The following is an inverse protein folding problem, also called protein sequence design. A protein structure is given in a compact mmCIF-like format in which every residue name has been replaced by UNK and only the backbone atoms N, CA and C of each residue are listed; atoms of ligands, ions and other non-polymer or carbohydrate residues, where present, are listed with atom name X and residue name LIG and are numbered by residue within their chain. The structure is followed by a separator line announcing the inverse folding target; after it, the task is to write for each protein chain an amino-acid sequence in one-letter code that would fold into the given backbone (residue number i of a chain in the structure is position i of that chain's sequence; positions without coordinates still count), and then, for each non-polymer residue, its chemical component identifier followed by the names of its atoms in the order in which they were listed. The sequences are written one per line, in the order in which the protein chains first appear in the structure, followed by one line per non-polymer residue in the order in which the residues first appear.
data_IF_110885739129
#
_entry.id   IF_110885739129
#
_cell.length_a   1.000
_cell.length_b   1.000
_cell.length_c   1.000
_cell.angle_alpha   90.00
_cell.angle_beta   90.00
_cell.angle_gamma   90.00
#
_symmetry.space_group_name_H-M   'P 1'
#
loop_
_entity.id
_entity.type
_entity.pdbx_description
1 polymer ?
#
# COMPACT_ATOMS: atom_id res chain seq x y z
N UNK A 1 -16.40 21.82 -2.84
CA UNK A 1 -14.85 21.45 -2.46
C UNK A 1 -14.66 20.33 -1.85
N UNK A 2 -13.42 19.05 -2.22
CA UNK A 2 -13.38 18.38 -1.63
C UNK A 2 -13.13 18.23 0.00
N UNK A 3 -13.71 17.06 1.25
CA UNK A 3 -13.45 17.62 2.23
C UNK A 3 -12.17 17.61 2.81
N UNK A 4 -11.20 16.82 1.93
CA UNK A 4 -9.57 16.57 1.67
C UNK A 4 -8.86 18.06 1.54
N UNK A 5 -9.53 18.56 0.30
CA UNK A 5 -9.24 19.65 0.19
C UNK A 5 -9.42 21.29 1.27
N UNK A 6 -10.14 21.07 1.79
CA UNK A 6 -10.82 21.84 3.21
C UNK A 6 -10.00 21.81 4.49
N UNK A 7 -10.20 21.17 4.69
CA UNK A 7 -8.99 20.10 5.53
C UNK A 7 -7.41 20.60 5.40
N UNK A 8 -7.18 20.10 3.97
CA UNK A 8 -5.27 20.56 3.66
C UNK A 8 -5.48 21.92 3.83
N UNK A 9 -6.17 22.67 3.29
CA UNK A 9 -6.04 24.22 3.04
C UNK A 9 -5.93 24.91 4.31
N UNK A 10 -6.82 24.45 5.19
CA UNK A 10 -6.67 24.51 6.48
C UNK A 10 -5.25 24.62 7.12
N UNK A 11 -4.75 23.54 7.13
CA UNK A 11 -3.37 23.26 7.68
C UNK A 11 -2.30 23.68 6.95
N UNK A 12 -2.13 23.98 5.86
CA UNK A 12 -1.06 24.05 4.89
C UNK A 12 -1.67 25.41 3.78
N UNK A 13 -0.72 26.58 3.83
CA UNK A 13 -1.29 28.07 3.15
C UNK A 13 -0.23 27.67 1.65
N UNK A 14 -1.30 28.49 1.35
CA UNK A 14 0.05 28.13 -0.38
C UNK A 14 -0.50 26.55 -1.42
N UNK A 15 -1.77 25.88 -0.78
CA UNK A 15 -2.43 25.14 -1.70
C UNK A 15 -3.33 25.52 -2.73
N UNK A 16 -2.47 25.38 -3.94
CA UNK A 16 -3.62 25.75 -5.07
C UNK A 16 -4.78 24.95 -5.76
N UNK A 17 -4.03 23.78 -5.44
CA UNK A 17 -4.79 22.26 -6.00
C UNK A 17 -4.97 21.51 -5.67
N UNK A 18 -5.78 20.32 -5.48
CA UNK A 18 -5.67 19.57 -4.77
C UNK A 18 -7.05 18.66 -6.06
N UNK A 19 -6.13 17.39 -5.68
CA UNK A 19 -6.50 15.98 -6.56
C UNK A 19 -6.92 14.94 -5.78
N UNK A 20 -7.74 14.30 -5.86
CA UNK A 20 -7.59 12.96 -5.30
C UNK A 20 -8.35 12.00 -6.32
N UNK A 21 -7.60 10.19 -5.84
CA UNK A 21 -7.93 9.45 -6.69
C UNK A 21 -8.11 8.35 -6.04
N UNK A 22 -8.41 7.15 -6.61
CA UNK A 22 -8.83 5.86 -5.91
C UNK A 22 -8.01 5.10 -6.91
N UNK A 23 -6.88 3.99 -6.07
CA UNK A 23 -6.35 3.15 -7.16
C UNK A 23 -6.58 1.72 -6.65
N UNK A 24 -7.05 0.79 -6.94
CA UNK A 24 -6.77 -0.30 -6.79
C UNK A 24 -5.77 -0.92 -7.48
N UNK A 25 -4.66 -1.73 -6.01
CA UNK A 25 -3.80 -2.27 -6.62
C UNK A 25 -4.13 -4.00 -7.21
N UNK A 26 -3.09 -4.71 -7.68
CA UNK A 26 -3.29 -6.11 -7.20
C UNK A 26 -3.43 -6.79 -6.49
N UNK A 27 -3.47 -6.10 -5.23
CA UNK A 27 -3.64 -6.54 -4.05
C UNK A 27 -4.82 -6.78 -3.41
N UNK A 28 -6.23 -6.04 -4.66
CA UNK A 28 -7.33 -5.81 -4.08
C UNK A 28 -7.60 -4.66 -3.34
N UNK A 29 -6.77 -4.16 -2.32
CA UNK A 29 -7.09 -3.45 -1.22
C UNK A 29 -6.81 -1.48 -2.03
N UNK A 30 -7.73 -0.90 -2.29
CA UNK A 30 -8.04 0.57 -2.81
C UNK A 30 -7.12 1.71 -1.62
N UNK A 31 -5.98 1.98 -2.24
CA UNK A 31 -5.45 3.07 -2.03
C UNK A 31 -5.42 4.53 -2.45
N UNK A 32 -5.89 5.18 -1.66
CA UNK A 32 -6.54 6.53 -1.94
C UNK A 32 -4.83 7.22 -2.24
N UNK A 33 -4.90 7.81 -2.82
CA UNK A 33 -3.99 8.69 -3.56
C UNK A 33 -4.12 10.60 -3.64
N UNK A 34 -3.72 11.49 -2.99
CA UNK A 34 -4.05 13.12 -3.23
C UNK A 34 -2.51 13.55 -3.83
N UNK A 35 -2.63 14.02 -4.82
CA UNK A 35 -1.52 15.47 -5.17
C UNK A 35 -2.00 16.59 -4.75
N UNK A 36 -1.17 17.14 -4.36
CA UNK A 36 -1.05 18.67 -3.99
C UNK A 36 -0.22 19.42 -4.39
N UNK A 37 -1.01 20.79 -5.31
CA UNK A 37 -0.24 22.01 -6.11
C UNK A 37 0.28 22.93 -4.89
N UNK A 38 1.29 23.62 -5.04
CA UNK A 38 1.28 24.48 -4.12
C UNK A 38 1.84 26.18 -5.35
N UNK A 39 1.30 27.01 -4.63
CA UNK A 39 1.85 28.06 -5.50
C UNK A 39 3.34 28.39 -5.21
N UNK A 40 3.88 28.24 -3.78
CA UNK A 40 5.20 27.82 -3.85
C UNK A 40 5.75 26.65 -3.74
N UNK A 41 7.15 26.43 -4.27
CA UNK A 41 7.85 25.69 -3.96
C UNK A 41 8.72 25.34 -2.46
N UNK A 42 8.36 26.78 -1.77
CA UNK A 42 8.95 26.98 -0.72
C UNK A 42 7.89 25.25 0.74
N UNK A 43 6.78 25.79 0.41
CA UNK A 43 6.03 24.93 1.07
C UNK A 43 5.92 23.17 0.36
N UNK A 44 6.22 23.06 -0.44
CA UNK A 44 6.61 21.77 -1.07
C UNK A 44 7.63 21.57 -0.58
N UNK A 45 9.05 21.81 -0.51
CA UNK A 45 10.26 21.63 0.29
C UNK A 45 9.97 21.24 1.99
N UNK A 46 9.37 22.45 2.50
CA UNK A 46 9.35 21.93 4.18
C UNK A 46 8.04 20.34 4.13
N UNK A 47 7.54 20.40 3.56
CA UNK A 47 6.28 19.05 3.49
C UNK A 47 7.50 17.99 3.34
N UNK A 48 8.22 18.00 2.13
CA UNK A 48 9.31 16.97 2.00
C UNK A 48 10.39 16.56 2.69
N UNK A 49 10.53 17.56 3.44
CA UNK A 49 11.65 17.81 5.09
C UNK A 49 10.96 16.98 5.92
N UNK A 50 10.11 17.11 6.10
CA UNK A 50 9.28 16.39 7.16
C UNK A 50 8.53 15.02 6.66
N UNK A 51 8.42 14.83 5.20
CA UNK A 51 8.07 13.51 4.57
C UNK A 51 6.65 12.75 4.80
N UNK A 52 6.42 13.94 5.98
CA UNK A 52 4.70 13.38 6.01
C UNK A 52 3.25 14.52 5.75
N UNK A 53 2.00 14.45 5.64
CA UNK A 53 1.50 15.45 5.80
C UNK A 53 -0.15 14.72 6.61
N UNK A 54 -0.34 15.73 7.29
CA UNK A 54 -1.80 15.71 8.10
C UNK A 54 -2.64 15.69 7.07
N UNK A 55 -3.77 14.56 7.16
CA UNK A 55 -5.35 15.02 6.77
C UNK A 55 -6.43 14.50 7.98
N UNK A 56 -6.42 15.47 8.51
CA UNK A 56 -7.17 15.29 10.08
C UNK A 56 -6.30 14.27 10.44
N UNK A 57 -6.87 13.64 11.64
CA UNK A 57 -5.92 13.10 12.60
C UNK A 57 -4.91 11.66 12.07
N UNK A 58 -5.48 11.93 10.45
CA UNK A 58 -4.35 11.07 9.51
C UNK A 58 -2.91 11.22 9.27
N UNK A 59 -2.04 10.73 9.78
CA UNK A 59 -0.51 10.92 9.40
C UNK A 59 -0.37 10.35 7.14
N UNK A 60 0.26 10.96 6.70
CA UNK A 60 0.27 10.06 4.83
C UNK A 60 1.33 10.25 4.68
N UNK A 61 2.13 9.72 4.25
CA UNK A 61 3.54 9.85 4.06
C UNK A 61 3.31 10.66 2.18
N UNK A 62 4.68 11.59 2.16
CA UNK A 62 4.66 12.11 1.12
C UNK A 62 5.77 11.79 0.21
N UNK A 63 5.92 11.68 -1.51
CA UNK A 63 6.58 11.60 -2.05
C UNK A 63 6.50 12.58 -3.42
N UNK A 64 7.91 13.21 -3.55
CA UNK A 64 7.84 14.02 -3.98
C UNK A 64 7.92 13.67 -5.66
N UNK A 65 6.86 14.81 -6.58
CA UNK A 65 6.47 14.24 -7.92
C UNK A 65 8.08 14.85 -8.41
N UNK A 66 8.44 13.50 -9.10
CA UNK A 66 9.58 13.88 -10.42
C UNK A 66 8.73 14.65 -11.62
N UNK A 67 9.22 15.81 -11.66
CA UNK A 67 8.68 16.91 -12.71
C UNK A 67 8.65 16.16 -14.19
N UNK A 68 7.32 15.60 -14.65
CA UNK A 68 7.46 14.96 -15.68
C UNK A 68 7.58 15.62 -16.72
N UNK A 69 8.51 15.47 -17.53
CA UNK A 69 9.17 16.61 -18.69
C UNK A 69 7.83 16.90 -19.73
N UNK A 70 6.94 16.19 -19.70
CA UNK A 70 5.97 16.25 -21.02
C UNK A 70 4.82 16.99 -20.21
N UNK A 71 4.43 17.31 -19.36
CA UNK A 71 3.45 18.18 -18.48
C UNK A 71 3.80 19.67 -18.46
N UNK A 72 5.13 19.77 -18.46
CA UNK A 72 5.64 21.27 -18.54
C UNK A 72 5.13 21.99 -20.16
N UNK A 73 5.43 21.35 -21.01
CA UNK A 73 5.35 21.63 -22.36
C UNK A 73 3.31 22.57 -23.02
N UNK A 74 2.46 21.79 -21.81
CA UNK A 74 1.40 22.23 -22.07
C UNK A 74 0.85 23.60 -21.13
N UNK A 75 1.68 23.41 -20.33
CA UNK A 75 1.11 24.54 -19.16
C UNK A 75 2.59 26.10 -19.35
N UNK A 76 3.34 25.87 -20.11
CA UNK A 76 3.92 27.38 -20.48
C UNK A 76 3.52 28.07 -21.59
N UNK A 77 2.13 27.30 -21.87
CA UNK A 77 1.58 28.45 -22.87
C UNK A 77 1.11 29.65 -22.60
N UNK A 78 0.15 29.36 -21.06
CA UNK A 78 -0.79 30.50 -20.58
C UNK A 78 -0.90 31.03 -19.16
N UNK A 79 0.56 31.04 -18.33
CA UNK A 79 0.86 32.14 -17.69
C UNK A 79 2.36 32.03 -16.92
N UNK A 80 2.81 33.39 -17.05
CA UNK A 80 3.92 33.38 -16.57
C UNK A 80 3.95 33.67 -15.04
N UNK A 81 4.20 32.53 -14.16
CA UNK A 81 4.47 32.44 -13.32
C UNK A 81 5.53 31.03 -12.51
N UNK A 82 7.45 31.20 -12.18
CA UNK A 82 7.95 30.56 -11.89
C UNK A 82 7.13 30.54 -10.64
N UNK A 83 7.32 28.90 -10.18
CA UNK A 83 7.48 28.56 -8.85
C UNK A 83 5.84 27.44 -8.61
N UNK A 84 5.57 26.98 -9.84
CA UNK A 84 4.50 25.89 -9.37
C UNK A 84 5.36 24.53 -8.93
N UNK A 85 5.30 23.85 -7.48
CA UNK A 85 5.75 22.91 -6.96
C UNK A 85 3.96 21.61 -6.48
N UNK A 86 4.95 20.72 -6.82
CA UNK A 86 3.83 19.34 -6.74
C UNK A 86 4.02 18.31 -5.61
N UNK A 87 3.48 17.73 -4.43
CA UNK A 87 3.41 16.79 -4.33
C UNK A 87 2.76 15.84 -4.13
N UNK A 88 2.90 14.21 -4.05
CA UNK A 88 2.24 12.97 -3.76
C UNK A 88 2.10 12.59 -2.83
N UNK A 89 0.90 12.39 -2.25
CA UNK A 89 0.88 11.35 -0.88
C UNK A 89 -0.24 10.12 -1.18
N UNK A 90 -0.21 8.75 -0.40
CA UNK A 90 -0.87 7.83 -0.67
C UNK A 90 -1.07 7.15 0.97
N UNK A 91 -2.26 7.12 1.32
CA UNK A 91 -2.89 6.12 2.66
C UNK A 91 -3.77 4.79 1.45
N UNK A 92 -3.27 3.77 2.63
CA UNK A 92 -3.99 2.56 2.07
C UNK A 92 -5.35 2.58 2.90
N UNK A 93 -6.76 2.83 2.19
CA UNK A 93 -8.07 2.60 2.60
C UNK A 93 -8.07 1.29 3.13
N UNK A 94 -8.41 1.24 4.46
CA UNK A 94 -8.80 -0.17 5.11
C UNK A 94 -10.23 -0.34 4.37
N UNK A 95 -9.76 -1.90 3.59
CA UNK A 95 -11.06 -2.20 3.44
C UNK A 95 -12.14 -2.54 4.77
N UNK A 96 -12.86 -1.96 4.61
CA UNK A 96 -13.82 -1.97 5.86
C UNK A 96 -14.07 -3.39 5.66
N UNK A 97 -12.90 -4.48 6.63
CA UNK A 97 -13.25 -5.59 7.35
C UNK A 97 -14.16 -5.45 8.30
N UNK A 98 -15.07 -5.92 8.17
CA UNK A 98 -16.15 -6.09 9.12
C UNK A 98 -15.45 -7.31 10.09
N UNK A 99 -15.56 -7.30 11.11
CA UNK A 99 -14.49 -8.31 12.32
C UNK A 99 -14.68 -9.45 11.97
N UNK A 100 -15.96 -10.16 11.39
CA UNK A 100 -15.92 -11.56 10.69
C UNK A 100 -15.11 -11.77 9.99
N UNK A 101 -14.65 -10.67 8.56
CA UNK A 101 -13.77 -11.09 7.57
C UNK A 101 -12.28 -11.33 8.18
N UNK A 102 -12.08 -10.29 9.25
CA UNK A 102 -10.77 -10.54 10.13
C UNK A 102 -10.34 -11.79 10.46
N UNK A 103 -11.86 -12.26 11.43
CA UNK A 103 -11.34 -13.74 12.09
C UNK A 103 -11.59 -14.87 11.04
N UNK A 104 -12.07 -14.60 10.22
CA UNK A 104 -12.62 -15.60 8.74
C UNK A 104 -10.48 -15.86 8.01
N UNK A 105 -10.13 -14.33 7.60
CA UNK A 105 -9.18 -14.74 7.78
C UNK A 105 -7.52 -15.34 8.66
N UNK A 106 -7.89 -14.91 9.98
CA UNK A 106 -7.07 -15.12 10.49
C UNK A 106 -7.66 -16.92 10.96
N UNK A 107 -8.52 -17.37 10.79
CA UNK A 107 -8.64 -19.04 10.95
C UNK A 107 -8.46 -19.45 9.60
N UNK A 108 -8.45 -19.06 8.28
CA UNK A 108 -7.90 -19.65 7.34
C UNK A 108 -6.15 -20.01 7.26
N UNK A 109 -5.47 -18.83 8.14
CA UNK A 109 -4.38 -18.89 8.13
C UNK A 109 -4.10 -19.96 9.19
N UNK A 110 -4.55 -19.72 9.65
CA UNK A 110 -4.33 -21.25 11.39
C UNK A 110 -4.61 -22.71 10.70
N UNK A 111 -5.84 -23.05 9.94
CA UNK A 111 -5.88 -24.04 9.25
C UNK A 111 -4.69 -24.33 8.21
N UNK A 112 -3.83 -23.56 7.85
CA UNK A 112 -2.78 -23.35 6.60
C UNK A 112 -2.05 -23.92 7.40
N UNK A 113 -1.50 -23.46 8.17
CA UNK A 113 -0.30 -23.73 9.02
C UNK A 113 -0.19 -25.24 10.21
N UNK A 114 -1.63 -25.83 10.28
CA UNK A 114 -2.08 -26.68 11.16
C UNK A 114 -1.79 -28.11 9.66
N UNK A 115 -2.19 -27.49 8.99
CA UNK A 115 -1.63 -28.82 7.43
C UNK A 115 -0.27 -28.69 7.37
N UNK A 116 0.32 -27.52 7.43
CA UNK A 116 1.95 -27.76 7.07
C UNK A 116 2.49 -28.28 7.91
N UNK A 117 2.08 -28.39 9.36
CA UNK A 117 2.59 -28.78 10.44
C UNK A 117 2.43 -30.48 10.45
N UNK A 118 1.17 -31.16 10.15
CA UNK A 118 0.68 -32.01 9.82
C UNK A 118 1.81 -33.02 8.83
N UNK A 119 1.72 -32.12 7.21
CA UNK A 119 2.76 -32.79 6.34
C UNK A 119 4.43 -32.62 7.22
N UNK A 120 4.64 -32.14 7.87
CA UNK A 120 6.09 -32.36 8.31
C UNK A 120 5.85 -33.51 9.13
N UNK A 121 5.06 -33.67 10.62
CA UNK A 121 5.10 -34.95 11.24
C UNK A 121 5.25 -35.91 10.07
N UNK A 122 4.10 -36.18 8.99
CA UNK A 122 4.23 -37.34 8.40
C UNK A 122 5.88 -37.88 7.49
N UNK A 123 6.08 -36.71 6.73
CA UNK A 123 7.33 -36.57 6.33
C UNK A 123 8.72 -36.99 7.09
N UNK A 124 8.64 -36.86 9.00
CA UNK A 124 9.32 -36.54 9.58
C UNK A 124 9.24 -38.49 10.02
N UNK A 125 8.14 -38.53 10.58
CA UNK A 125 7.71 -40.15 10.50
C UNK A 125 7.94 -41.74 9.89
N UNK A 126 8.22 -40.72 8.35
CA UNK A 126 8.17 -41.81 7.39
C UNK A 126 10.31 -41.80 7.56
N UNK A 127 11.10 -40.54 7.84
CA UNK A 127 12.48 -40.98 7.59
C UNK A 127 12.63 -41.22 9.23
N UNK A 128 11.86 -41.41 10.15
CA UNK A 128 12.17 -42.01 11.64
C UNK A 128 12.18 -43.19 11.94
N UNK A 129 10.93 -43.73 10.76
CA UNK A 129 10.42 -45.14 11.14
C UNK A 129 10.30 -45.79 9.52
N UNK A 130 11.28 -46.05 8.57
CA UNK A 130 11.06 -46.49 7.34
C UNK A 130 10.22 -47.95 7.04
N UNK A 131 9.54 -48.09 7.52
CA UNK A 131 8.99 -49.40 7.00
C UNK A 131 9.35 -50.27 6.56
N UNK A 132 10.09 -51.27 7.06
CA UNK A 132 10.68 -52.02 6.38
C UNK A 132 9.32 -52.99 5.49
N UNK A 133 9.63 -52.63 4.20
CA UNK A 133 9.30 -53.45 2.96
C UNK A 133 10.40 -54.31 2.44
N UNK A 134 11.15 -54.82 3.61
CA UNK A 134 11.85 -56.25 3.26
C UNK A 134 10.75 -57.45 3.03
N UNK A 135 9.66 -57.61 2.35
CA UNK A 135 8.80 -59.03 1.93
C UNK A 135 9.85 -59.87 1.47
N UNK A 136 10.55 -60.37 1.83
CA UNK A 136 11.19 -61.74 1.50
C UNK A 136 10.68 -62.60 0.54
N UNK A 137 11.26 -62.57 -0.32
CA UNK A 137 11.44 -63.81 -1.48
C UNK A 137 11.04 -65.09 -1.09
N UNK A 138 9.80 -65.65 -1.00
CA UNK A 138 10.03 -66.75 -0.28
C UNK A 138 9.58 -67.76 -1.87
N UNK A 139 10.51 -67.85 -2.95
CA UNK A 139 10.88 -68.83 -4.14
C UNK A 139 10.72 -70.28 -2.82
N UNK A 140 9.00 -71.54 -2.96
CA UNK A 140 9.23 -72.51 -2.93
C UNK A 140 8.25 -72.93 -3.60
N UNK A 141 8.07 -73.81 -4.53
CA UNK A 141 8.76 -75.01 -5.60
C UNK A 141 8.19 -75.83 -6.28
#
# INVERSE_FOLDING_TARGET
MNEVGEKLSKSYPGIKYVKRWFQTNRSEVPTERVQIDFESSKYTQTILQDGFIHIGELYWPVTPIKPNNRLRKQLESDSGSDNQSEIYTEQNIPQVFDEQSILQAFEEQKQKLSELIRYFDVQLNNIVHPQNKSGVESLSG
#
